data_IF_443039007884
#
_entry.id   IF_443039007884
#
_cell.length_a   1.000
_cell.length_b   1.000
_cell.length_c   1.000
_cell.angle_alpha   90.00
_cell.angle_beta   90.00
_cell.angle_gamma   90.00
#
_symmetry.space_group_name_H-M   'P 1'
#
loop_
_entity.id
_entity.type
_entity.pdbx_description
1 polymer ?
#
# COMPACT_ATOMS: atom_id res chain seq x y z
N UNK A 1 6.43 23.72 10.69
CA UNK A 1 6.97 24.69 12.08
C UNK A 1 7.69 25.57 11.63
N UNK A 2 7.81 26.74 11.96
CA UNK A 2 8.94 28.18 12.42
C UNK A 2 9.97 28.02 13.18
N UNK A 3 10.44 27.69 13.87
CA UNK A 3 11.12 27.63 15.36
C UNK A 3 11.90 28.86 15.17
N UNK A 4 11.46 29.82 16.55
CA UNK A 4 12.23 30.72 16.70
C UNK A 4 13.83 30.84 17.39
N UNK A 5 14.86 31.11 16.76
CA UNK A 5 16.36 30.39 17.86
C UNK A 5 16.57 32.05 18.41
N UNK A 6 16.69 31.82 19.80
CA UNK A 6 17.14 33.35 20.45
C UNK A 6 18.47 32.56 21.25
N UNK A 7 19.23 34.08 20.70
CA UNK A 7 20.37 33.51 21.24
C UNK A 7 20.92 33.95 22.82
N UNK A 8 21.63 32.93 23.46
CA UNK A 8 21.89 33.16 24.81
C UNK A 8 22.81 34.39 25.28
N UNK A 9 22.77 34.63 27.10
CA UNK A 9 23.30 35.63 27.33
C UNK A 9 25.05 35.51 27.30
N UNK A 10 25.65 34.27 27.13
CA UNK A 10 26.64 33.66 27.18
C UNK A 10 27.16 34.19 25.48
N UNK A 11 26.28 33.79 24.80
CA UNK A 11 26.13 33.84 23.64
C UNK A 11 26.38 34.95 23.31
N UNK A 12 25.61 36.26 23.67
CA UNK A 12 25.79 37.79 23.53
C UNK A 12 27.03 38.36 24.25
N UNK A 13 27.80 37.85 25.56
CA UNK A 13 28.91 38.33 25.72
C UNK A 13 30.18 37.73 24.74
N UNK A 14 29.85 36.72 24.16
CA UNK A 14 30.92 36.29 23.33
C UNK A 14 31.24 37.13 22.10
N UNK A 15 29.92 37.59 21.76
CA UNK A 15 29.63 38.37 20.61
C UNK A 15 30.39 39.55 21.26
N UNK A 16 30.08 40.28 21.91
CA UNK A 16 30.62 41.54 21.79
C UNK A 16 32.02 41.27 22.11
N UNK A 17 32.75 40.28 22.86
CA UNK A 17 34.17 39.77 23.17
C UNK A 17 34.90 39.84 21.54
N UNK A 18 34.28 39.88 20.52
CA UNK A 18 34.74 39.92 19.39
C UNK A 18 34.21 40.73 18.39
N UNK A 19 33.54 41.83 18.98
CA UNK A 19 33.17 42.58 17.98
C UNK A 19 32.04 42.41 17.38
N UNK A 20 30.88 41.49 17.40
CA UNK A 20 30.09 41.09 16.78
C UNK A 20 30.57 40.09 15.78
N UNK A 21 32.12 39.73 15.52
CA UNK A 21 32.08 38.33 14.29
C UNK A 21 33.44 37.63 15.50
N UNK A 22 32.80 36.54 15.75
CA UNK A 22 33.73 35.20 16.08
C UNK A 22 34.48 34.63 15.25
N UNK A 23 36.13 34.43 15.42
CA UNK A 23 36.36 34.03 14.28
C UNK A 23 36.02 32.14 14.17
N UNK A 24 36.06 31.49 13.24
CA UNK A 24 36.10 30.10 12.86
C UNK A 24 36.31 29.30 13.93
N UNK A 25 37.96 29.35 14.14
CA UNK A 25 38.66 28.58 15.05
C UNK A 25 38.18 28.62 16.09
N UNK A 26 37.20 29.87 17.05
CA UNK A 26 36.72 29.68 18.20
C UNK A 26 35.44 28.81 18.31
N UNK A 27 34.40 29.20 16.69
CA UNK A 27 33.25 28.40 16.69
C UNK A 27 33.41 26.68 16.52
N UNK A 28 34.62 26.30 16.33
CA UNK A 28 35.12 24.88 16.32
C UNK A 28 35.40 24.46 17.34
N UNK A 29 35.97 25.07 18.39
CA UNK A 29 36.28 24.57 19.27
C UNK A 29 35.30 24.56 20.26
N UNK A 30 34.51 25.70 20.58
CA UNK A 30 32.65 25.78 21.48
C UNK A 30 31.77 24.31 20.67
N UNK A 31 31.78 24.11 19.03
CA UNK A 31 31.40 23.25 18.60
C UNK A 31 32.10 21.78 19.04
N UNK A 32 32.92 21.96 19.26
CA UNK A 32 33.65 20.60 19.99
C UNK A 32 33.73 19.92 21.29
N UNK A 33 34.07 21.03 21.74
CA UNK A 33 33.87 21.19 23.56
C UNK A 33 32.25 20.78 24.15
N UNK A 34 30.94 21.33 23.31
CA UNK A 34 29.84 21.03 23.42
C UNK A 34 29.43 20.01 22.70
N UNK A 35 30.17 19.31 22.21
CA UNK A 35 29.70 17.75 21.66
C UNK A 35 29.11 16.88 22.88
N UNK A 36 29.68 16.96 23.79
CA UNK A 36 29.24 15.90 25.24
C UNK A 36 27.92 16.67 26.05
N UNK A 37 27.02 18.04 25.58
CA UNK A 37 26.25 18.80 26.05
C UNK A 37 25.20 17.86 26.24
N UNK A 38 24.83 16.94 27.28
CA UNK A 38 23.16 16.62 26.82
C UNK A 38 22.58 18.00 27.24
N UNK A 39 21.49 17.85 26.02
CA UNK A 39 20.15 19.29 26.20
C UNK A 39 19.40 18.63 27.46
N UNK A 40 19.57 19.45 28.55
CA UNK A 40 18.95 19.70 29.67
C UNK A 40 17.60 20.34 29.24
N UNK A 41 16.53 19.15 29.39
CA UNK A 41 15.43 20.04 28.90
C UNK A 41 14.82 21.13 29.83
N UNK A 42 14.44 22.39 29.85
CA UNK A 42 14.02 23.27 31.35
C UNK A 42 12.76 22.95 31.22
N UNK A 43 12.73 21.38 32.11
CA UNK A 43 11.76 21.90 32.87
C UNK A 43 11.42 22.31 34.43
N UNK A 44 11.56 23.43 34.81
CA UNK A 44 11.93 24.28 36.22
C UNK A 44 11.27 25.51 36.02
N UNK A 45 9.89 25.97 35.82
CA UNK A 45 8.98 26.95 36.25
C UNK A 45 7.89 26.22 37.43
N UNK A 46 8.04 26.08 38.27
CA UNK A 46 7.04 25.66 39.71
C UNK A 46 6.26 26.25 39.63
N UNK A 47 4.93 26.07 40.06
CA UNK A 47 3.12 26.43 39.61
C UNK A 47 2.20 25.67 40.05
N UNK A 48 2.14 25.48 41.30
CA UNK A 48 0.96 25.20 42.79
C UNK A 48 -0.28 24.80 41.90
N UNK A 49 -0.02 23.14 42.07
CA UNK A 49 -1.46 22.54 42.75
C UNK A 49 -3.10 23.31 42.30
N UNK A 50 -3.49 22.50 41.44
CA UNK A 50 -5.08 21.71 42.47
C UNK A 50 -5.94 20.65 41.79
N UNK A 51 -5.81 19.62 42.79
CA UNK A 51 -6.32 18.35 42.70
C UNK A 51 -7.99 18.35 41.77
N UNK A 52 -7.92 17.53 40.89
CA UNK A 52 -9.01 16.11 40.71
C UNK A 52 -8.75 15.22 40.67
N UNK A 53 -9.22 13.85 41.47
CA UNK A 53 -9.29 12.82 41.18
C UNK A 53 -10.08 12.13 39.95
N UNK A 54 -9.49 10.79 39.50
CA UNK A 54 -10.05 9.48 38.64
C UNK A 54 -10.40 9.93 37.52
N UNK A 55 -9.12 9.42 36.64
CA UNK A 55 -8.69 7.94 35.83
C UNK A 55 -7.31 7.19 36.35
N UNK A 56 -7.65 6.17 36.75
CA UNK A 56 -6.52 5.42 36.55
C UNK A 56 -6.04 4.02 35.83
N UNK A 57 -4.99 4.67 34.87
CA UNK A 57 -4.11 3.64 34.36
C UNK A 57 -4.14 3.46 32.93
N UNK A 58 -3.55 4.51 32.55
CA UNK A 58 -2.80 4.51 31.13
C UNK A 58 -1.65 5.20 30.88
N UNK A 59 -0.62 5.72 32.01
CA UNK A 59 0.22 6.68 32.33
C UNK A 59 1.66 6.43 32.25
N UNK A 60 1.71 5.35 32.13
CA UNK A 60 3.64 5.18 31.77
C UNK A 60 4.51 4.57 31.09
N UNK A 61 3.91 5.43 29.47
CA UNK A 61 4.96 5.60 28.58
C UNK A 61 5.03 6.50 27.89
N UNK A 62 4.70 7.75 28.08
CA UNK A 62 4.84 9.08 27.51
C UNK A 62 6.60 9.51 27.37
N UNK A 63 6.83 9.49 28.52
CA UNK A 63 8.19 10.46 28.82
C UNK A 63 9.16 9.55 28.15
N UNK A 64 9.50 8.53 27.49
CA UNK A 64 10.69 7.68 27.41
C UNK A 64 11.01 7.61 26.11
N UNK A 65 9.81 8.00 24.97
CA UNK A 65 9.85 7.45 23.62
C UNK A 65 10.61 9.20 22.58
N UNK A 66 11.38 8.53 21.76
CA UNK A 66 11.90 9.32 21.37
C UNK A 66 10.92 10.29 20.01
N UNK A 67 10.96 11.34 19.56
CA UNK A 67 10.05 12.21 18.65
C UNK A 67 9.65 11.15 17.66
N UNK A 68 10.32 10.41 16.85
CA UNK A 68 10.69 9.33 15.38
C UNK A 68 10.09 8.47 16.00
N UNK A 69 9.72 7.92 17.51
CA UNK A 69 8.72 6.90 17.99
C UNK A 69 7.67 7.35 18.56
N UNK A 70 7.24 8.63 18.93
CA UNK A 70 6.00 9.26 18.60
C UNK A 70 5.25 9.34 17.30
N UNK A 71 5.92 9.62 16.64
CA UNK A 71 5.84 9.68 14.82
C UNK A 71 5.13 7.99 14.38
N UNK A 72 5.92 7.34 14.10
CA UNK A 72 5.86 5.96 14.01
C UNK A 72 4.85 5.49 14.60
N UNK A 73 4.22 5.85 16.39
CA UNK A 73 3.25 5.48 17.09
C UNK A 73 1.91 5.70 16.43
N UNK A 74 2.37 7.43 16.37
CA UNK A 74 0.85 8.08 15.91
C UNK A 74 0.66 7.71 14.53
N UNK A 75 1.70 7.18 13.39
CA UNK A 75 1.19 6.90 12.62
C UNK A 75 0.44 5.62 12.26
N UNK A 76 0.85 4.42 13.10
CA UNK A 76 0.49 3.08 13.22
C UNK A 76 -1.26 3.01 13.85
N UNK A 77 -1.09 4.35 14.71
CA UNK A 77 -2.67 4.49 15.05
C UNK A 77 -3.22 4.98 14.19
N UNK A 78 -3.28 6.03 13.50
CA UNK A 78 -3.97 6.25 12.79
C UNK A 78 -4.32 5.24 11.32
N UNK A 79 -3.17 5.18 10.97
CA UNK A 79 -3.35 3.42 9.37
C UNK A 79 -4.49 2.64 10.61
N UNK A 80 -4.69 1.80 11.48
CA UNK A 80 -5.36 0.71 12.30
C UNK A 80 -6.96 1.66 12.23
N UNK A 81 -6.82 3.24 12.71
CA UNK A 81 -8.23 3.52 12.40
C UNK A 81 -8.96 3.53 10.92
N UNK A 82 -8.19 3.97 9.97
CA UNK A 82 -8.68 3.96 8.71
C UNK A 82 -8.93 2.29 8.23
N UNK A 83 -8.22 1.71 8.63
CA UNK A 83 -8.22 -0.21 8.22
C UNK A 83 -9.42 -0.73 8.54
N UNK A 84 -9.74 0.54 9.77
CA UNK A 84 -11.09 -0.42 10.53
C UNK A 84 -12.42 0.33 10.00
N UNK A 85 -12.14 1.83 9.41
CA UNK A 85 -13.81 2.28 8.55
C UNK A 85 -13.55 1.91 6.97
N UNK A 86 -12.44 1.12 6.53
CA UNK A 86 -12.50 0.40 5.53
C UNK A 86 -13.04 -0.58 5.48
N UNK A 87 -12.98 -1.53 6.69
CA UNK A 87 -13.57 -2.94 6.79
C UNK A 87 -14.90 -2.95 6.76
N UNK A 88 -15.56 -1.73 7.88
CA UNK A 88 -17.04 -0.92 7.71
C UNK A 88 -17.54 -0.80 6.75
N UNK A 89 -16.93 -0.27 5.57
CA UNK A 89 -17.16 0.01 3.90
C UNK A 89 -16.95 -1.51 3.03
N UNK A 90 -16.19 -1.99 3.22
CA UNK A 90 -15.83 -2.93 2.62
C UNK A 90 -17.13 -4.23 3.24
N UNK A 91 -17.26 -4.19 3.92
CA UNK A 91 -18.83 -5.37 4.79
C UNK A 91 -20.27 -4.86 4.20
N UNK A 92 -20.14 -3.40 3.95
CA UNK A 92 -21.14 -2.90 2.87
C UNK A 92 -21.78 -3.08 1.87
N UNK A 93 -20.42 -3.44 1.13
CA UNK A 93 -20.66 -3.55 -0.56
C UNK A 93 -21.65 -4.80 -0.87
N UNK A 94 -22.31 -5.13 -1.87
CA UNK A 94 -22.70 -6.36 -2.42
C UNK A 94 -21.52 -7.10 -2.95
N UNK A 95 -21.87 -8.10 -2.97
CA UNK A 95 -20.49 -9.45 -3.85
C UNK A 95 -20.03 -8.84 -4.66
N UNK A 96 -20.71 -8.60 -5.90
CA UNK A 96 -20.21 -7.92 -7.20
C UNK A 96 -19.58 -6.38 -7.21
N UNK A 97 -20.03 -6.03 -6.55
CA UNK A 97 -19.06 -4.39 -5.95
C UNK A 97 -17.59 -4.81 -5.44
N UNK A 98 -17.73 -6.21 -4.25
CA UNK A 98 -16.44 -6.76 -3.62
C UNK A 98 -15.64 -7.19 -4.56
N UNK A 99 -16.06 -8.04 -5.64
CA UNK A 99 -15.26 -8.52 -6.83
C UNK A 99 -14.59 -7.51 -7.80
N UNK A 100 -15.38 -6.47 -7.75
CA UNK A 100 -14.81 -5.28 -8.96
C UNK A 100 -13.81 -4.69 -7.85
N UNK A 101 -14.14 -4.84 -6.48
CA UNK A 101 -12.83 -3.53 -5.63
C UNK A 101 -11.73 -4.53 -5.56
N UNK A 102 -11.54 -5.69 -5.41
CA UNK A 102 -10.86 -6.48 -5.12
C UNK A 102 -9.57 -6.74 -6.76
N UNK A 103 -10.35 -6.95 -7.82
CA UNK A 103 -9.49 -6.52 -9.18
C UNK A 103 -9.15 -5.62 -9.09
N UNK A 104 -9.40 -4.32 -8.54
CA UNK A 104 -9.22 -2.32 -8.50
C UNK A 104 -7.88 -2.55 -7.87
N UNK A 105 -8.07 -3.41 -6.63
CA UNK A 105 -6.76 -3.22 -5.88
C UNK A 105 -5.54 -3.69 -5.96
N UNK A 106 -5.70 -5.02 -6.82
CA UNK A 106 -5.24 -6.25 -7.97
C UNK A 106 -4.31 -5.28 -9.02
N UNK A 107 -5.11 -4.20 -8.90
CA UNK A 107 -4.39 -3.49 -10.73
C UNK A 107 -3.75 -2.29 -9.90
N UNK A 108 -3.71 -2.13 -8.85
CA UNK A 108 -3.25 -0.92 -7.65
C UNK A 108 -1.84 -1.41 -7.53
N UNK A 109 -1.60 -2.13 -6.98
CA UNK A 109 -0.49 -2.80 -6.54
C UNK A 109 0.44 -3.29 -8.05
N UNK A 110 -0.20 -2.95 -9.07
CA UNK A 110 0.96 -3.71 -10.40
C UNK A 110 0.65 -4.77 -10.57
N UNK A 111 -0.31 -5.28 -10.44
CA UNK A 111 -0.90 -6.86 -11.00
C UNK A 111 -1.68 -6.79 -12.09
N UNK A 112 -0.97 -7.53 -13.41
CA UNK A 112 -1.70 -7.07 -14.64
C UNK A 112 -1.27 -6.02 -15.41
N UNK A 113 -0.79 -5.84 -16.37
CA UNK A 113 -0.03 -4.65 -16.95
C UNK A 113 -1.35 -3.93 -17.64
N UNK A 114 -2.19 -4.05 -17.87
CA UNK A 114 -3.24 -3.24 -18.76
C UNK A 114 -4.86 -3.66 -17.82
N UNK A 115 -6.32 -2.75 -17.61
CA UNK A 115 -7.56 -3.19 -17.25
C UNK A 115 -7.66 -4.37 -17.71
N UNK A 116 -7.55 -4.29 -19.36
CA UNK A 116 -7.90 -5.73 -20.26
C UNK A 116 -7.52 -6.64 -20.30
N UNK A 117 -5.97 -7.11 -19.16
CA UNK A 117 -5.40 -8.00 -18.45
C UNK A 117 -6.18 -8.91 -17.44
N UNK A 118 -6.97 -7.98 -16.72
CA UNK A 118 -8.18 -8.35 -15.84
C UNK A 118 -9.35 -8.59 -16.53
N UNK A 119 -9.47 -10.04 -17.12
CA UNK A 119 -10.76 -10.86 -17.32
C UNK A 119 -11.79 -11.12 -16.46
N UNK A 120 -13.00 -10.90 -16.18
CA UNK A 120 -13.99 -10.69 -15.02
C UNK A 120 -14.61 -12.20 -15.80
N UNK A 121 -14.73 -13.43 -14.93
CA UNK A 121 -15.28 -14.61 -15.48
C UNK A 121 -16.80 -14.73 -14.88
N UNK A 122 -17.23 -14.33 -15.63
CA UNK A 122 -18.92 -14.34 -14.63
C UNK A 122 -19.79 -15.64 -15.34
N UNK A 123 -19.47 -16.99 -15.63
CA UNK A 123 -19.74 -17.87 -15.55
C UNK A 123 -19.57 -18.76 -14.63
N UNK A 124 -21.26 -19.03 -13.62
CA UNK A 124 -20.74 -20.12 -12.59
C UNK A 124 -20.86 -21.50 -13.27
N UNK A 125 -19.98 -21.98 -13.52
CA UNK A 125 -19.73 -23.54 -14.15
C UNK A 125 -17.92 -23.97 -13.75
N UNK A 126 -16.95 -22.28 -13.57
CA UNK A 126 -15.82 -22.52 -13.28
C UNK A 126 -15.33 -22.42 -11.64
N UNK A 127 -16.25 -23.05 -11.00
CA UNK A 127 -15.49 -23.38 -9.35
C UNK A 127 -15.64 -21.97 -8.49
N UNK A 128 -16.38 -21.06 -9.21
CA UNK A 128 -16.30 -19.32 -8.53
C UNK A 128 -15.01 -18.85 -8.61
N UNK A 129 -14.84 -18.64 -9.86
CA UNK A 129 -13.50 -17.86 -10.03
C UNK A 129 -13.85 -16.55 -10.57
N UNK A 130 -13.69 -15.63 -10.20
CA UNK A 130 -14.26 -14.32 -10.43
C UNK A 130 -13.66 -13.68 -11.11
N UNK A 131 -11.86 -13.63 -11.41
CA UNK A 131 -11.24 -13.43 -12.76
C UNK A 131 -9.72 -13.41 -12.98
N UNK A 132 -9.05 -13.44 -13.90
CA UNK A 132 -7.96 -14.06 -14.00
C UNK A 132 -7.32 -12.79 -14.38
N UNK A 133 -6.35 -12.36 -13.89
CA UNK A 133 -5.04 -11.82 -13.74
C UNK A 133 -3.48 -11.96 -14.55
N UNK A 134 -3.25 -11.20 -15.64
CA UNK A 134 -1.84 -12.23 -16.34
C UNK A 134 -0.39 -11.16 -15.65
N UNK A 135 0.51 -11.94 -15.14
CA UNK A 135 0.99 -11.06 -15.07
C UNK A 135 2.46 -10.80 -16.01
N UNK A 136 2.41 -11.16 -17.23
CA UNK A 136 2.97 -10.91 -17.88
C UNK A 136 2.34 -10.32 -19.80
N UNK A 137 3.03 -9.83 -20.28
CA UNK A 137 2.20 -9.05 -22.20
C UNK A 137 1.74 -10.65 -22.43
N UNK A 138 2.81 -11.72 -22.72
CA UNK A 138 2.17 -13.17 -23.81
C UNK A 138 1.20 -13.67 -23.25
N UNK A 139 0.57 -13.41 -21.76
CA UNK A 139 -0.33 -14.14 -21.03
C UNK A 139 0.06 -15.64 -20.72
N UNK A 140 1.12 -15.62 -21.00
CA UNK A 140 2.07 -17.16 -20.41
C UNK A 140 1.86 -17.39 -18.51
N UNK A 141 1.90 -16.64 -17.58
CA UNK A 141 1.56 -16.26 -16.66
C UNK A 141 0.32 -16.02 -15.83
N UNK A 142 -0.50 -16.70 -16.23
CA UNK A 142 -1.99 -16.41 -14.84
C UNK A 142 -1.99 -16.34 -13.72
N UNK A 143 -2.69 -15.59 -12.95
CA UNK A 143 -3.26 -15.55 -11.52
C UNK A 143 -4.65 -15.39 -11.57
N UNK A 144 -5.25 -16.69 -11.17
CA UNK A 144 -6.59 -16.91 -10.90
C UNK A 144 -7.32 -16.56 -9.61
N UNK A 145 -8.14 -15.46 -9.51
CA UNK A 145 -8.72 -14.64 -8.12
C UNK A 145 -9.56 -15.40 -8.10
N UNK A 146 -10.04 -15.41 -7.10
CA UNK A 146 -11.29 -15.26 -5.74
C UNK A 146 -11.78 -14.52 -4.98
N UNK A 147 -12.88 -13.68 -4.86
CA UNK A 147 -13.34 -12.57 -4.55
C UNK A 147 -14.47 -13.16 -3.88
N UNK A 148 -14.33 -13.72 -2.65
CA UNK A 148 -15.80 -14.00 -1.85
C UNK A 148 -16.05 -13.11 -0.42
N UNK A 149 -17.33 -12.50 -1.30
CA UNK A 149 -18.11 -11.42 0.35
C UNK A 149 -18.45 -12.61 1.48
N UNK A 150 -17.92 -12.56 2.68
CA UNK A 150 -18.09 -13.34 3.49
C UNK A 150 -18.26 -12.88 4.94
N UNK A 151 -19.93 -13.23 5.42
CA UNK A 151 -20.20 -13.08 7.15
C UNK A 151 -19.16 -14.06 7.78
N UNK A 152 -18.23 -13.52 8.67
CA UNK A 152 -17.37 -14.13 9.94
C UNK A 152 -16.19 -15.16 8.94
N UNK A 153 -16.02 -16.06 9.30
CA UNK A 153 -14.95 -17.12 8.79
C UNK A 153 -15.35 -17.86 7.94
N UNK A 154 -14.07 -17.89 7.25
CA UNK A 154 -13.90 -18.88 5.45
C UNK A 154 -13.04 -19.83 6.62
N UNK A 155 -13.38 -21.42 5.75
CA UNK A 155 -13.26 -22.57 6.80
C UNK A 155 -12.51 -23.32 5.33
N UNK A 156 -12.14 -24.20 5.48
CA UNK A 156 -11.32 -25.05 4.49
C UNK A 156 -11.93 -25.78 3.70
N UNK A 157 -13.26 -26.11 3.40
CA UNK A 157 -14.12 -26.43 2.12
C UNK A 157 -14.09 -25.73 1.55
N UNK A 158 -14.03 -24.45 1.73
CA UNK A 158 -13.80 -23.41 0.27
C UNK A 158 -12.67 -23.26 -0.07
N UNK A 159 -11.67 -23.23 0.32
CA UNK A 159 -9.97 -23.38 0.06
C UNK A 159 -10.08 -24.52 -0.54
N UNK A 160 -10.43 -25.89 -0.28
CA UNK A 160 -10.47 -26.98 -1.35
C UNK A 160 -11.06 -27.17 -2.61
N UNK A 161 -12.62 -26.62 -2.57
CA UNK A 161 -13.18 -26.23 -3.63
C UNK A 161 -12.59 -25.44 -4.59
N UNK A 162 -11.71 -23.91 -4.24
CA UNK A 162 -11.29 -23.14 -4.79
C UNK A 162 -9.94 -23.89 -5.60
N UNK A 163 -8.90 -24.64 -4.73
CA UNK A 163 -8.22 -25.48 -5.18
C UNK A 163 -8.27 -26.71 -6.58
N UNK A 164 -9.58 -27.02 -5.89
CA UNK A 164 -9.92 -28.03 -6.91
C UNK A 164 -10.66 -27.47 -8.62
N UNK A 165 -11.35 -25.85 -8.26
CA UNK A 165 -11.25 -25.05 -9.28
C UNK A 165 -10.06 -24.65 -10.34
N UNK A 166 -8.77 -24.26 -9.64
CA UNK A 166 -8.09 -24.18 -10.29
C UNK A 166 -7.53 -25.38 -10.91
N UNK A 167 -7.23 -26.46 -9.78
CA UNK A 167 -6.77 -27.73 -11.01
C UNK A 167 -7.70 -28.51 -12.51
N UNK A 168 -8.78 -27.75 -11.92
CA UNK A 168 -9.87 -28.27 -13.48
C UNK A 168 -9.12 -26.97 -14.48
N UNK A 169 -8.54 -25.87 -13.60
CA UNK A 169 -8.51 -24.93 -15.14
C UNK A 169 -6.98 -25.19 -15.42
N UNK A 170 -5.95 -26.37 -15.30
CA UNK A 170 -4.55 -26.60 -14.92
C UNK A 170 -3.92 -25.07 -14.79
N UNK A 171 -4.64 -24.49 -13.80
CA UNK A 171 -3.49 -23.32 -12.80
C UNK A 171 -3.08 -23.74 -11.69
N UNK A 172 -1.46 -23.04 -11.44
CA UNK A 172 -0.97 -23.23 -10.65
C UNK A 172 -0.69 -22.18 -9.59
N UNK A 173 -1.08 -21.22 -10.20
CA UNK A 173 -1.06 -19.94 -9.01
C UNK A 173 -2.67 -19.35 -8.86
N UNK A 174 -3.14 -19.02 -7.96
CA UNK A 174 -4.04 -18.70 -7.57
C UNK A 174 -3.83 -17.79 -5.96
N UNK A 175 -5.23 -16.89 -6.14
CA UNK A 175 -5.55 -15.72 -4.72
C UNK A 175 -6.78 -15.86 -4.76
N UNK A 176 -6.89 -16.37 -3.45
CA UNK A 176 -8.49 -16.29 -2.28
C UNK A 176 -8.26 -14.88 -1.48
N UNK A 177 -9.55 -13.71 -1.92
CA UNK A 177 -10.01 -12.90 -1.18
C UNK A 177 -10.95 -12.85 -0.40
N UNK A 178 -11.19 -12.74 0.67
CA UNK A 178 -12.22 -13.05 1.47
C UNK A 178 -12.43 -11.18 2.48
N UNK A 179 -13.47 -10.83 2.66
CA UNK A 179 -13.83 -9.73 3.68
C UNK A 179 -13.96 -10.58 5.10
N UNK A 180 -13.54 -11.11 5.26
CA UNK A 180 -14.08 -12.09 6.62
C UNK A 180 -13.00 -12.45 7.09
N UNK A 181 -12.49 -13.03 7.87
CA UNK A 181 -11.52 -14.29 8.35
C UNK A 181 -11.39 -15.22 8.07
N UNK A 182 -10.25 -15.67 8.10
CA UNK A 182 -9.57 -17.15 7.68
C UNK A 182 -9.34 -17.89 8.83
N UNK A 183 -9.56 -19.20 8.76
CA UNK A 183 -9.44 -20.01 10.01
C UNK A 183 -8.39 -20.79 10.27
N UNK A 184 -7.25 -21.28 10.92
CA UNK A 184 -6.34 -22.29 11.02
C UNK A 184 -5.98 -23.03 9.60
N UNK A 185 -7.08 -23.93 10.22
CA UNK A 185 -7.32 -25.12 8.96
C UNK A 185 -7.22 -25.00 7.53
N UNK A 186 -8.17 -24.10 7.50
CA UNK A 186 -8.57 -23.02 5.96
C UNK A 186 -6.72 -23.01 5.33
N UNK A 187 -6.16 -21.90 6.54
CA UNK A 187 -4.65 -21.73 5.94
C UNK A 187 -3.66 -22.49 5.75
N UNK A 188 -4.10 -24.25 6.55
CA UNK A 188 -3.44 -25.21 6.51
C UNK A 188 -3.68 -25.79 4.96
N UNK A 189 -5.29 -26.13 4.49
CA UNK A 189 -5.11 -26.34 3.31
C UNK A 189 -4.60 -26.24 2.55
N UNK A 190 -4.89 -24.90 2.18
CA UNK A 190 -3.92 -23.59 1.41
C UNK A 190 -2.08 -24.07 1.16
N UNK A 191 -1.59 -24.44 2.23
CA UNK A 191 -0.25 -24.88 2.33
C UNK A 191 0.10 -25.85 1.60
N UNK A 192 -0.62 -26.91 1.81
CA UNK A 192 -0.77 -28.54 1.54
C UNK A 192 -1.69 -28.70 -0.19
N UNK A 193 -1.60 -27.46 -0.80
CA UNK A 193 -1.55 -27.33 -2.02
C UNK A 193 -0.55 -27.78 -3.07
N UNK A 194 -0.51 -28.17 -4.05
CA UNK A 194 0.40 -28.56 -4.90
C UNK A 194 0.60 -27.18 -5.64
N UNK A 195 -0.41 -26.24 -5.73
CA UNK A 195 -0.05 -25.34 -6.69
C UNK A 195 0.13 -23.86 -5.19
N UNK A 196 0.56 -22.67 -6.02
CA UNK A 196 0.91 -21.69 -4.83
C UNK A 196 -0.72 -21.07 -4.81
N UNK A 197 -1.28 -21.55 -3.68
CA UNK A 197 -2.33 -20.52 -3.32
C UNK A 197 -2.39 -19.50 -2.13
N UNK A 198 -2.68 -17.91 -2.47
CA UNK A 198 -2.30 -17.13 -1.60
C UNK A 198 -3.65 -16.60 -0.83
N UNK A 199 -3.74 -17.02 0.32
CA UNK A 199 -5.18 -16.16 1.03
C UNK A 199 -4.96 -14.58 1.82
N UNK A 200 -5.78 -14.30 1.14
CA UNK A 200 -6.43 -12.97 1.74
C UNK A 200 -7.44 -12.76 2.69
N UNK A 201 -7.29 -12.44 3.71
CA UNK A 201 -8.70 -11.80 4.66
C UNK A 201 -8.52 -10.09 4.41
N UNK A 202 -9.89 -9.89 4.97
CA UNK A 202 -10.13 -8.74 4.76
C UNK A 202 -9.06 -7.24 5.92
N UNK A 203 -8.48 -7.80 6.89
CA UNK A 203 -7.49 -7.11 7.68
C UNK A 203 -6.80 -6.88 6.66
N UNK A 204 -6.25 -8.14 6.06
CA UNK A 204 -4.87 -7.54 4.82
C UNK A 204 -4.93 -7.13 3.84
N UNK A 205 -6.74 -7.24 3.47
CA UNK A 205 -7.60 -6.67 2.26
C UNK A 205 -7.31 -5.36 2.24
N UNK A 206 -7.56 -4.72 3.69
CA UNK A 206 -7.61 -2.93 4.23
C UNK A 206 -6.28 -2.71 4.37
N UNK A 207 -5.26 -3.19 4.70
CA UNK A 207 -3.73 -2.67 4.75
C UNK A 207 -3.33 -2.75 3.61
N UNK A 208 -3.71 -3.44 2.43
CA UNK A 208 -3.06 -3.51 0.82
C UNK A 208 -4.17 -2.22 -0.04
N UNK A 209 -5.18 -2.01 1.04
CA UNK A 209 -5.51 -0.48 0.21
C UNK A 209 -4.68 0.76 0.75
N UNK A 210 -4.80 1.02 2.00
CA UNK A 210 -3.95 1.95 2.46
C UNK A 210 -2.15 2.22 1.79
N UNK A 211 -1.95 2.61 0.98
CA UNK A 211 -0.23 3.11 0.33
C UNK A 211 0.73 3.25 1.49
N UNK A 212 2.01 3.08 1.15
CA UNK A 212 2.75 2.81 2.48
C UNK A 212 3.37 4.26 2.50
N UNK A 213 3.58 4.77 3.36
CA UNK A 213 4.04 6.19 3.87
C UNK A 213 5.70 6.58 2.83
N UNK A 214 6.24 5.53 2.39
CA UNK A 214 7.37 5.54 2.15
C UNK A 214 6.82 6.48 0.91
N UNK A 215 7.24 7.78 0.28
CA UNK A 215 7.25 8.76 -0.30
C UNK A 215 7.70 7.95 -2.25
N UNK A 216 7.96 6.45 -1.71
CA UNK A 216 7.96 5.78 -3.34
C UNK A 216 6.40 5.86 -3.98
N UNK A 217 5.86 6.40 -4.41
CA UNK A 217 4.99 6.02 -5.44
C UNK A 217 5.14 5.04 -6.50
N UNK A 218 4.34 4.20 -6.28
CA UNK A 218 4.76 3.41 -7.53
C UNK A 218 4.85 3.81 -9.04
N UNK A 219 5.85 3.54 -10.03
CA UNK A 219 5.78 5.00 -11.45
C UNK A 219 5.20 4.50 -11.86
N UNK A 220 3.77 4.96 -11.59
CA UNK A 220 2.82 4.73 -12.88
C UNK A 220 0.91 5.73 -12.57
N UNK A 221 1.46 6.41 -11.58
CA UNK A 221 -0.01 7.32 -11.54
C UNK A 221 -0.04 8.61 -11.84
N UNK A 222 1.71 8.94 -13.13
CA UNK A 222 1.71 10.47 -13.70
C UNK A 222 1.58 10.26 -15.39
N UNK A 223 0.72 10.67 -15.62
CA UNK A 223 0.04 10.27 -17.30
C UNK A 223 1.04 9.74 -18.62
N UNK A 224 0.11 9.65 -19.25
CA UNK A 224 0.22 10.61 -20.83
C UNK A 224 -1.06 9.59 -21.28
N UNK A 225 -2.19 10.51 -21.59
CA UNK A 225 -3.15 10.41 -22.34
C UNK A 225 -2.85 11.32 -23.46
N UNK A 226 -1.57 11.02 -24.18
CA UNK A 226 -1.64 12.38 -25.69
C UNK A 226 -2.63 11.37 -26.26
N UNK A 227 -3.62 11.81 -26.37
CA UNK A 227 -4.66 12.22 -27.65
C UNK A 227 -3.49 13.02 -28.39
N UNK A 228 -3.02 12.47 -29.51
CA UNK A 228 -2.79 12.61 -30.59
C UNK A 228 -3.28 12.50 -32.15
N UNK A 229 -4.72 13.16 -32.26
CA UNK A 229 -5.12 13.14 -33.85
C UNK A 229 -4.18 13.56 -34.51
N UNK A 230 -4.34 13.30 -35.57
CA UNK A 230 -3.23 13.80 -36.75
C UNK A 230 -2.39 13.57 -37.69
N UNK A 231 -3.48 12.99 -38.71
CA UNK A 231 -3.50 12.83 -40.22
C UNK A 231 -2.32 12.57 -41.05
N UNK A 232 -2.70 11.24 -41.85
CA UNK A 232 -2.77 11.74 -43.22
C UNK A 232 -1.25 10.99 -43.59
N UNK A 233 -1.78 9.62 -44.65
CA UNK A 233 -0.77 9.78 -45.84
C UNK A 233 0.02 8.05 -46.20
N UNK A 234 -0.97 7.69 -47.21
CA UNK A 234 -0.49 6.55 -47.69
C UNK A 234 -1.13 5.51 -48.39
N UNK A 235 -1.58 6.03 -49.47
CA UNK A 235 -2.94 5.01 -50.40
C UNK A 235 -1.63 3.95 -50.80
N UNK A 236 -1.44 2.96 -50.27
CA UNK A 236 -1.41 2.08 -51.57
C UNK A 236 -2.92 1.39 -52.26
N UNK A 237 -2.93 1.63 -53.39
CA UNK A 237 -3.47 1.01 -54.32
C UNK A 237 -3.15 -0.14 -54.77
N UNK A 238 -3.75 -1.78 -53.89
CA UNK A 238 -3.93 -2.41 -55.33
C UNK A 238 -4.83 -2.49 -56.25
N UNK A 239 -4.27 -2.11 -57.33
CA UNK A 239 -4.91 -1.96 -58.79
C UNK A 239 -4.90 -3.74 -59.42
N UNK A 240 -5.59 -4.55 -58.97
CA UNK A 240 -5.64 -5.49 -60.07
C UNK A 240 -5.20 -5.28 -61.60
N UNK A 241 -4.03 -6.36 -61.92
CA UNK A 241 -4.39 -6.27 -63.88
C UNK A 241 -4.25 -8.15 -63.93
N UNK A 242 -4.92 -8.11 -64.52
CA UNK A 242 -5.67 -9.49 -65.27
C UNK A 242 -4.57 -9.30 -65.97
N UNK A 243 -3.66 -10.58 -66.28
CA UNK A 243 -3.36 -10.88 -67.68
C UNK A 243 -3.65 -12.32 -67.95
N UNK A 244 -5.05 -12.43 -69.08
CA UNK A 244 -5.26 -13.73 -69.50
C UNK A 244 -4.94 -13.28 -71.03
N UNK A 245 -4.69 -14.52 -71.32
CA UNK A 245 -4.55 -14.58 -72.70
C UNK A 245 -2.90 -15.20 -73.31
N UNK A 246 -2.50 -15.71 -74.04
CA UNK A 246 -3.09 -17.17 -74.68
C UNK A 246 -1.99 -17.45 -75.90
N UNK A 247 -1.55 -19.13 -75.84
CA UNK A 247 -0.81 -19.87 -77.17
C UNK A 247 0.31 -19.53 -76.94
N UNK A 248 1.19 -20.75 -77.11
CA UNK A 248 1.07 -22.13 -77.79
C UNK A 248 1.39 -23.34 -76.86
#
# INVERSE_FOLDING_TARGET
MRGAWIITDAGRKLLDAYGGKVPEAEVERIGSEARDVSIQSLSGATGTSHSAREAAADGGKAETQSPREQIEDALARIRASVARDLLVQIGRQTPAEFESLVLDVLYALGYGLSREALVRTGRSGDGGIDGIVSLDRLGFQKVYVQAKKWKGQVGAPEIQGFMGALHLQGADKGVLITSGSISGPAREAARQARGSVVLIDGARLAELMIPPVSGKLSPRLTGRDDHALGARAGRTQCRTRMHSSRRW
#
